data_IF_123613108622
#
_entry.id   IF_123613108622
#
_cell.length_a   1.000
_cell.length_b   1.000
_cell.length_c   1.000
_cell.angle_alpha   90.00
_cell.angle_beta   90.00
_cell.angle_gamma   90.00
#
_symmetry.space_group_name_H-M   'P 1'
#
loop_
_entity.id
_entity.type
_entity.pdbx_description
1 polymer ?
#
# COMPACT_ATOMS: atom_id res chain seq x y z
N UNK A 1 -14.53 22.14 6.42
CA UNK A 1 -14.53 21.07 7.73
C UNK A 1 -14.28 19.91 6.82
N UNK A 2 -13.49 18.79 7.69
CA UNK A 2 -13.02 18.04 6.79
C UNK A 2 -14.41 17.13 6.35
N UNK A 3 -14.49 16.34 4.88
CA UNK A 3 -15.63 16.01 4.16
C UNK A 3 -15.87 15.02 4.01
N UNK A 4 -15.00 13.73 4.67
CA UNK A 4 -15.15 12.43 4.41
C UNK A 4 -15.34 11.77 5.73
N UNK A 5 -16.96 11.10 5.82
CA UNK A 5 -17.77 10.67 7.15
C UNK A 5 -17.15 9.50 7.16
N UNK A 6 -15.75 9.70 8.10
CA UNK A 6 -15.00 8.74 8.96
C UNK A 6 -15.79 8.16 9.93
N UNK A 7 -15.96 6.95 10.54
CA UNK A 7 -16.75 6.21 11.57
C UNK A 7 -16.35 7.21 12.70
N UNK A 8 -16.62 7.00 14.02
CA UNK A 8 -16.20 7.61 15.63
C UNK A 8 -15.01 6.53 15.58
N UNK A 9 -14.14 6.92 16.84
CA UNK A 9 -13.58 6.07 17.23
C UNK A 9 -14.03 5.00 18.34
N UNK A 10 -15.34 5.56 19.31
CA UNK A 10 -16.05 4.91 19.81
C UNK A 10 -16.75 3.83 19.39
N UNK A 11 -16.49 2.65 19.91
CA UNK A 11 -17.29 1.29 19.24
C UNK A 11 -16.64 0.62 18.09
N UNK A 12 -15.05 1.45 17.41
CA UNK A 12 -14.29 0.56 16.74
C UNK A 12 -12.73 0.21 17.58
N UNK A 13 -12.98 -1.38 17.50
CA UNK A 13 -11.29 -1.61 18.14
C UNK A 13 -10.37 -1.25 16.92
N UNK A 14 -10.68 -0.90 16.03
CA UNK A 14 -9.59 -0.72 15.37
C UNK A 14 -9.51 0.76 14.10
N UNK A 15 -9.21 1.54 14.18
CA UNK A 15 -8.49 2.64 13.36
C UNK A 15 -8.40 1.99 11.56
N UNK A 16 -7.85 0.69 11.57
CA UNK A 16 -7.75 0.21 10.32
C UNK A 16 -7.16 -1.16 10.33
N UNK A 17 -8.25 -2.01 9.49
CA UNK A 17 -7.74 -3.07 8.81
C UNK A 17 -7.06 -3.11 7.71
N UNK A 18 -6.12 -3.60 7.28
CA UNK A 18 -5.79 -4.44 6.19
C UNK A 18 -5.93 -5.66 5.59
N UNK A 19 -6.16 -5.78 4.47
CA UNK A 19 -6.04 -7.48 3.79
C UNK A 19 -5.15 -7.79 2.68
N UNK A 20 -4.16 -8.49 3.13
CA UNK A 20 -3.21 -8.45 2.26
C UNK A 20 -1.97 -9.28 1.68
N UNK A 21 -1.01 -10.00 1.56
CA UNK A 21 0.11 -10.54 2.08
C UNK A 21 1.45 -10.41 2.27
N UNK A 22 1.88 -10.82 3.22
CA UNK A 22 2.89 -10.50 4.40
C UNK A 22 3.90 -11.47 3.73
N UNK A 23 5.24 -10.85 3.27
CA UNK A 23 6.43 -11.68 2.81
C UNK A 23 7.69 -11.59 3.49
N UNK A 24 8.65 -12.47 3.13
CA UNK A 24 9.76 -12.07 3.81
C UNK A 24 10.62 -11.46 2.76
N UNK A 25 11.12 -10.10 2.95
CA UNK A 25 11.81 -9.74 1.62
C UNK A 25 13.51 -9.90 2.49
N UNK A 26 14.12 -10.53 1.49
CA UNK A 26 15.52 -11.13 1.38
C UNK A 26 16.58 -9.92 0.58
N UNK A 27 17.34 -9.18 1.24
CA UNK A 27 17.98 -7.80 0.98
C UNK A 27 19.60 -8.16 0.99
N UNK A 28 20.29 -8.09 -0.17
CA UNK A 28 21.82 -8.25 0.19
C UNK A 28 22.58 -7.27 0.08
N UNK A 29 22.23 -6.00 1.17
CA UNK A 29 22.60 -5.23 1.13
C UNK A 29 23.14 -4.55 0.27
N UNK A 30 24.39 -4.03 0.13
CA UNK A 30 25.34 -3.35 -1.11
C UNK A 30 25.45 -4.43 -2.29
N UNK A 31 25.26 -6.02 -1.84
CA UNK A 31 25.50 -6.40 -3.19
C UNK A 31 24.51 -6.98 -4.14
N UNK A 32 24.41 -8.23 -5.05
CA UNK A 32 23.56 -8.78 -6.03
C UNK A 32 23.36 -10.07 -5.12
N UNK A 33 22.24 -10.61 -5.66
CA UNK A 33 21.37 -11.54 -4.86
C UNK A 33 22.33 -13.00 -5.57
N UNK A 34 22.56 -12.70 -6.68
CA UNK A 34 22.96 -13.77 -7.52
C UNK A 34 24.35 -14.32 -6.74
N UNK A 35 25.20 -13.36 -6.00
CA UNK A 35 26.64 -13.20 -5.50
C UNK A 35 26.60 -13.06 -4.29
N UNK A 36 25.78 -12.69 -3.23
CA UNK A 36 25.69 -12.86 -2.00
C UNK A 36 25.55 -13.87 -1.48
N UNK A 37 26.45 -13.91 0.21
CA UNK A 37 26.18 -15.03 1.18
C UNK A 37 25.49 -14.73 2.22
N UNK A 38 24.68 -13.44 2.09
CA UNK A 38 24.04 -13.39 2.92
C UNK A 38 23.03 -12.51 2.43
N UNK A 39 21.59 -12.17 3.59
CA UNK A 39 20.51 -11.60 3.11
C UNK A 39 20.21 -11.05 4.55
N UNK A 40 19.79 -9.95 4.44
CA UNK A 40 19.05 -9.26 5.81
C UNK A 40 17.66 -9.38 5.48
N UNK A 41 16.72 -9.58 6.49
CA UNK A 41 15.18 -10.61 6.27
C UNK A 41 14.78 -9.14 6.86
N UNK A 42 13.55 -8.50 6.10
CA UNK A 42 12.76 -7.94 6.39
C UNK A 42 11.39 -8.29 5.71
N UNK A 43 10.58 -7.62 6.70
CA UNK A 43 9.09 -8.23 6.34
C UNK A 43 8.24 -7.01 5.67
N UNK A 44 7.60 -7.26 4.66
CA UNK A 44 6.84 -6.48 3.89
C UNK A 44 5.37 -7.09 2.96
N UNK A 45 4.59 -6.20 2.49
CA UNK A 45 3.62 -6.45 1.81
C UNK A 45 2.59 -5.12 1.86
N UNK A 46 2.13 -4.54 0.78
CA UNK A 46 1.73 -3.17 0.23
C UNK A 46 0.71 -2.82 1.06
N UNK A 47 -0.30 -3.76 1.37
CA UNK A 47 -1.62 -3.62 2.23
C UNK A 47 -1.44 -3.26 3.74
N UNK A 48 -0.07 -4.43 3.78
CA UNK A 48 0.67 -4.28 5.56
C UNK A 48 1.41 -2.76 6.20
N UNK A 49 2.18 -2.59 5.20
CA UNK A 49 3.07 -1.28 5.07
C UNK A 49 2.56 -0.52 5.47
N UNK A 50 0.74 -0.40 4.87
CA UNK A 50 0.19 1.12 5.18
C UNK A 50 -0.37 0.68 6.90
N UNK A 51 -1.04 -0.96 7.49
CA UNK A 51 -1.47 -0.57 8.39
C UNK A 51 0.01 -0.32 9.50
N UNK A 52 1.20 -1.12 9.01
CA UNK A 52 2.51 -0.86 10.30
C UNK A 52 2.74 0.83 10.01
N UNK A 53 2.80 1.40 8.83
CA UNK A 53 2.87 2.77 8.93
C UNK A 53 1.68 3.57 9.97
N UNK A 54 1.25 2.92 9.55
CA UNK A 54 -0.43 4.12 10.89
C UNK A 54 0.34 3.21 12.36
N UNK A 55 0.41 2.37 12.73
CA UNK A 55 0.52 2.10 13.61
C UNK A 55 2.06 2.77 14.31
N UNK A 56 2.84 2.17 13.77
CA UNK A 56 4.35 3.03 14.44
C UNK A 56 4.73 4.46 14.28
N UNK A 57 4.23 4.85 12.93
CA UNK A 57 4.70 6.35 12.93
C UNK A 57 3.69 7.06 13.50
N UNK A 58 1.97 6.73 13.81
CA UNK A 58 1.38 7.48 13.68
C UNK A 58 0.46 7.12 15.53
N UNK A 59 0.90 6.18 15.64
CA UNK A 59 0.20 5.32 16.92
C UNK A 59 -0.97 4.95 17.26
N UNK A 60 -1.98 4.56 16.06
CA UNK A 60 -2.88 3.95 15.51
C UNK A 60 -2.90 2.87 16.25
N UNK A 61 -4.15 2.07 15.88
CA UNK A 61 -4.27 0.68 16.53
C UNK A 61 -4.95 0.35 14.96
N UNK A 62 -4.02 -0.49 14.48
CA UNK A 62 -4.09 -1.83 13.28
C UNK A 62 -4.52 -3.37 13.20
N UNK A 63 -4.75 -3.70 12.68
CA UNK A 63 -4.83 -5.43 12.37
C UNK A 63 -4.37 -5.67 10.75
N UNK A 64 -3.89 -6.96 10.79
CA UNK A 64 -3.89 -7.44 9.32
C UNK A 64 -4.66 -8.77 9.08
N UNK A 65 -5.37 -8.88 8.23
CA UNK A 65 -5.88 -10.10 7.74
C UNK A 65 -4.67 -11.07 6.73
N UNK A 66 -4.85 -11.43 6.75
CA UNK A 66 -3.50 -12.81 6.25
C UNK A 66 -3.72 -13.73 6.51
N UNK A 67 -3.16 -14.65 5.51
CA UNK A 67 -2.71 -16.00 5.98
C UNK A 67 -1.12 -16.39 6.01
N UNK A 68 -0.89 -17.34 6.86
CA UNK A 68 1.01 -17.73 6.79
C UNK A 68 0.64 -19.25 7.01
N UNK A 69 2.05 -19.78 6.70
CA UNK A 69 2.26 -21.54 7.00
C UNK A 69 2.94 -21.29 8.49
N UNK A 70 2.12 -22.64 9.42
CA UNK A 70 2.45 -22.66 10.29
C UNK A 70 4.11 -23.33 10.50
N UNK A 71 5.11 -22.89 10.16
CA UNK A 71 6.42 -23.66 9.84
C UNK A 71 7.31 -21.68 10.52
N UNK A 72 9.06 -22.17 10.61
CA UNK A 72 9.78 -21.58 10.74
C UNK A 72 9.71 -20.06 10.04
N UNK A 73 9.58 -20.30 9.09
CA UNK A 73 10.04 -19.44 7.96
C UNK A 73 8.13 -18.11 8.46
N UNK A 74 7.00 -18.51 8.31
CA UNK A 74 5.82 -17.83 8.75
C UNK A 74 5.80 -17.32 10.35
N UNK A 75 6.62 -18.68 11.26
CA UNK A 75 6.98 -17.75 12.49
C UNK A 75 7.87 -16.62 12.53
N UNK A 76 9.19 -16.53 11.59
CA UNK A 76 9.91 -15.31 11.24
C UNK A 76 9.03 -14.31 10.91
N UNK A 77 7.95 -14.34 10.21
CA UNK A 77 7.46 -12.99 9.45
C UNK A 77 6.47 -12.50 10.53
N UNK A 78 5.71 -13.41 11.48
CA UNK A 78 5.26 -12.89 12.79
C UNK A 78 6.03 -12.24 13.53
N UNK A 79 7.23 -12.74 14.05
CA UNK A 79 7.76 -12.17 15.16
C UNK A 79 8.19 -10.59 14.60
N UNK A 80 8.24 -10.72 13.29
CA UNK A 80 9.26 -9.10 12.27
C UNK A 80 7.29 -8.32 12.75
N UNK A 81 6.23 -9.22 12.44
CA UNK A 81 5.02 -8.60 12.24
C UNK A 81 4.42 -8.01 14.20
N UNK A 82 4.86 -8.22 14.70
CA UNK A 82 4.66 -8.31 16.57
C UNK A 82 5.70 -6.89 16.84
N UNK A 83 7.00 -7.05 16.06
CA UNK A 83 7.74 -6.00 16.30
C UNK A 83 7.51 -4.78 15.50
N UNK A 84 6.83 -4.79 14.53
CA UNK A 84 5.79 -3.99 14.11
C UNK A 84 4.49 -3.16 14.59
N UNK A 85 4.46 -4.16 15.56
CA UNK A 85 3.31 -4.04 16.74
C UNK A 85 1.42 -4.01 16.22
N UNK A 86 1.78 -4.54 15.05
CA UNK A 86 0.47 -4.74 14.64
C UNK A 86 -0.25 -5.91 15.69
N UNK A 87 -1.72 -6.12 15.42
CA UNK A 87 -2.16 -6.97 15.94
C UNK A 87 -2.66 -8.41 15.10
N UNK A 88 -2.38 -9.31 15.61
CA UNK A 88 -2.08 -10.94 14.98
C UNK A 88 -3.33 -11.58 14.90
N UNK A 89 -4.59 -10.90 15.70
CA UNK A 89 -5.58 -11.92 16.04
C UNK A 89 -6.45 -12.49 14.56
N UNK A 90 -6.00 -11.70 13.63
CA UNK A 90 -7.07 -12.38 11.98
C UNK A 90 -6.01 -13.05 11.23
N UNK A 91 -4.80 -13.04 11.41
CA UNK A 91 -3.90 -14.14 11.16
C UNK A 91 -4.26 -15.62 11.05
N UNK A 92 -4.22 -16.35 9.73
CA UNK A 92 -4.87 -17.64 9.63
C UNK A 92 -3.76 -18.40 9.79
N UNK A 93 -3.32 -19.65 10.15
CA UNK A 93 -2.60 -20.58 10.64
C UNK A 93 -2.79 -21.66 9.37
N UNK A 94 -1.84 -21.95 8.65
CA UNK A 94 -2.12 -23.05 7.40
C UNK A 94 -1.09 -24.33 8.02
N UNK A 95 -1.67 -25.09 8.05
CA UNK A 95 -0.61 -26.22 8.63
C UNK A 95 0.13 -26.67 7.11
N UNK A 96 1.74 -26.90 8.00
CA UNK A 96 2.77 -26.96 7.09
C UNK A 96 3.18 -28.39 7.12
N UNK A 97 2.90 -28.71 5.38
CA UNK A 97 3.57 -30.22 4.87
C UNK A 97 4.75 -30.72 4.82
N UNK A 98 5.44 -29.81 5.68
CA UNK A 98 7.48 -30.00 5.85
C UNK A 98 7.83 -29.54 4.41
N UNK A 99 7.39 -29.63 3.54
CA UNK A 99 8.10 -29.26 1.81
C UNK A 99 7.69 -28.35 1.01
N UNK A 100 6.54 -27.13 1.80
CA UNK A 100 6.16 -26.13 0.87
C UNK A 100 4.85 -26.74 -0.47
N UNK A 101 4.14 -27.90 -0.41
CA UNK A 101 3.63 -28.38 -1.58
C UNK A 101 2.59 -27.98 -1.51
N UNK A 102 1.82 -27.88 -0.79
CA UNK A 102 0.56 -27.29 -0.63
C UNK A 102 0.67 -26.14 -0.64
N UNK A 103 1.46 -25.48 0.44
CA UNK A 103 1.22 -24.08 1.11
C UNK A 103 2.93 -23.82 0.99
N UNK A 104 3.33 -22.14 0.87
CA UNK A 104 4.20 -21.61 1.25
C UNK A 104 4.02 -19.92 1.51
N UNK A 105 5.17 -19.61 2.06
CA UNK A 105 5.19 -18.33 2.74
C UNK A 105 5.77 -17.97 1.61
N UNK A 106 5.40 -16.76 1.49
CA UNK A 106 5.89 -15.42 0.62
C UNK A 106 7.48 -15.09 0.43
N UNK A 107 8.34 -15.12 -0.20
CA UNK A 107 9.79 -14.61 -0.37
C UNK A 107 9.80 -13.40 -0.90
N UNK A 108 10.55 -12.75 -1.11
CA UNK A 108 10.76 -11.59 -2.43
C UNK A 108 12.28 -11.02 -2.17
N UNK A 109 13.16 -11.54 -2.92
CA UNK A 109 14.39 -10.90 -3.32
C UNK A 109 14.45 -9.47 -3.82
N UNK A 110 15.14 -8.57 -2.86
CA UNK A 110 15.41 -7.34 -3.36
C UNK A 110 16.74 -6.57 -3.31
N UNK A 111 17.19 -6.53 -4.59
CA UNK A 111 18.18 -5.39 -4.56
C UNK A 111 18.19 -3.90 -4.50
N UNK A 112 18.97 -3.40 -3.59
CA UNK A 112 18.83 -2.05 -3.78
C UNK A 112 19.29 -1.05 -5.07
N UNK A 113 18.48 -0.11 -5.46
CA UNK A 113 19.43 0.72 -6.77
C UNK A 113 20.22 1.70 -6.18
N UNK A 114 21.64 1.84 -7.22
CA UNK A 114 22.60 2.69 -6.72
C UNK A 114 22.78 3.40 -7.96
N UNK A 115 22.87 4.58 -7.88
CA UNK A 115 23.33 5.73 -9.39
C UNK A 115 22.18 4.92 -10.58
N UNK A 116 23.46 4.50 -11.59
CA UNK A 116 22.93 4.27 -12.93
C UNK A 116 21.76 2.78 -12.70
N UNK A 117 22.27 2.31 -11.60
CA UNK A 117 21.72 0.79 -11.74
C UNK A 117 20.16 0.59 -10.79
N UNK A 118 19.60 0.25 -11.74
CA UNK A 118 17.95 0.41 -11.10
C UNK A 118 18.11 -0.87 -10.13
N UNK A 119 16.94 -0.42 -8.94
CA UNK A 119 16.62 -1.64 -8.18
C UNK A 119 15.92 -3.15 -8.50
N UNK A 120 15.91 -4.54 -8.11
CA UNK A 120 16.16 -5.09 -8.67
C UNK A 120 14.82 -6.16 -7.84
N UNK A 121 13.77 -6.54 -8.23
CA UNK A 121 12.58 -7.39 -7.25
C UNK A 121 12.64 -8.14 -8.22
N UNK A 122 12.73 -9.99 -7.00
CA UNK A 122 12.79 -11.11 -7.80
C UNK A 122 11.66 -12.01 -6.88
N UNK A 123 10.43 -11.98 -7.17
CA UNK A 123 9.24 -12.06 -6.65
C UNK A 123 8.98 -14.23 -6.27
N UNK A 124 9.03 -14.95 -5.12
CA UNK A 124 9.19 -16.14 -4.93
C UNK A 124 7.40 -16.66 -4.23
N UNK A 125 6.52 -16.08 -4.62
CA UNK A 125 5.39 -16.01 -4.57
C UNK A 125 4.48 -16.98 -4.66
N UNK A 126 4.52 -17.87 -5.88
CA UNK A 126 3.58 -18.83 -6.14
C UNK A 126 3.10 -19.82 -4.74
N UNK A 127 1.84 -20.00 -4.50
CA UNK A 127 1.27 -21.38 -3.94
C UNK A 127 0.86 -20.87 -2.22
N UNK A 128 1.59 -19.00 -1.69
CA UNK A 128 1.45 -18.86 -0.61
C UNK A 128 -0.36 -19.48 0.11
N UNK A 129 -0.30 -19.12 1.49
CA UNK A 129 -0.96 -19.49 1.83
C UNK A 129 -2.40 -18.33 1.90
N UNK A 130 -1.81 -17.24 1.78
CA UNK A 130 -2.91 -16.44 1.55
C UNK A 130 -3.37 -16.09 0.24
N UNK A 131 -2.51 -16.40 -0.75
CA UNK A 131 -3.05 -16.64 -1.84
C UNK A 131 -4.12 -17.61 -2.28
N UNK A 132 -4.57 -18.70 -1.27
CA UNK A 132 -5.37 -19.61 -1.16
C UNK A 132 -6.50 -19.59 -0.52
N UNK A 133 -6.50 -18.03 0.40
CA UNK A 133 -7.44 -17.99 0.66
C UNK A 133 -9.33 -17.64 -0.12
N UNK A 134 -10.23 -18.22 0.52
CA UNK A 134 -11.97 -17.96 -0.49
C UNK A 134 -12.38 -17.45 0.43
N UNK A 135 -13.62 -16.86 -0.59
CA UNK A 135 -14.98 -16.41 0.60
C UNK A 135 -15.25 -17.30 1.29
N UNK A 136 -15.66 -16.77 2.85
CA UNK A 136 -16.29 -17.38 3.85
C UNK A 136 -15.06 -18.09 4.79
N UNK A 137 -13.78 -17.54 4.13
CA UNK A 137 -12.43 -18.16 5.16
C UNK A 137 -12.54 -17.20 6.44
N UNK A 138 -13.18 -15.96 6.20
CA UNK A 138 -12.67 -15.09 7.07
C UNK A 138 -14.51 -14.55 7.53
N UNK A 139 -14.55 -14.28 9.10
CA UNK A 139 -15.60 -13.77 9.76
C UNK A 139 -15.93 -11.91 9.69
N UNK A 140 -15.98 -11.84 8.65
CA UNK A 140 -16.15 -10.29 8.06
C UNK A 140 -17.10 -9.18 8.96
N UNK A 141 -18.39 -10.48 9.33
CA UNK A 141 -19.54 -9.69 10.34
C UNK A 141 -18.27 -9.64 11.34
N UNK A 142 -18.19 -10.43 12.44
CA UNK A 142 -17.34 -11.02 13.37
C UNK A 142 -16.05 -8.78 13.40
N UNK A 143 -15.34 -8.95 12.44
CA UNK A 143 -14.56 -8.01 12.32
C UNK A 143 -15.00 -6.61 12.33
N UNK A 144 -15.74 -6.85 11.32
CA UNK A 144 -16.35 -4.87 10.98
C UNK A 144 -17.81 -4.55 12.00
N UNK A 145 -18.34 -5.49 12.00
CA UNK A 145 -19.97 -5.58 13.09
C UNK A 145 -19.58 -5.87 14.48
N UNK A 146 -18.73 -6.62 15.26
CA UNK A 146 -18.96 -6.82 16.41
C UNK A 146 -17.26 -6.10 16.73
N UNK A 147 -16.28 -6.13 16.66
CA UNK A 147 -14.92 -5.70 16.65
C UNK A 147 -14.99 -4.38 16.13
N UNK A 148 -15.65 -4.01 14.97
CA UNK A 148 -15.68 -2.53 14.42
C UNK A 148 -14.18 -1.77 14.19
N UNK A 149 -14.51 -1.35 13.14
CA UNK A 149 -12.84 -0.82 12.39
C UNK A 149 -13.50 0.51 11.40
N UNK A 150 -12.55 1.70 11.36
CA UNK A 150 -12.76 3.02 10.92
C UNK A 150 -12.63 3.01 9.49
N UNK A 151 -11.29 2.19 9.23
CA UNK A 151 -10.99 2.20 7.95
C UNK A 151 -10.22 0.69 7.15
N UNK A 152 -10.59 0.22 6.29
CA UNK A 152 -10.10 -1.18 5.20
C UNK A 152 -9.18 -0.47 4.10
N UNK A 153 -8.39 -1.17 4.21
CA UNK A 153 -7.42 -1.19 2.96
C UNK A 153 -6.73 -2.59 2.39
N UNK A 154 -7.38 -2.64 0.95
CA UNK A 154 -6.41 -3.81 0.36
C UNK A 154 -6.00 -3.66 -1.16
N UNK A 155 -5.68 -4.09 -1.87
CA UNK A 155 -5.33 -3.53 -3.13
C UNK A 155 -4.89 -4.81 -4.46
N UNK A 156 -4.67 -4.10 -5.19
CA UNK A 156 -4.17 -5.40 -6.49
C UNK A 156 -3.50 -5.81 -6.62
N UNK A 157 -2.51 -5.51 -5.86
CA UNK A 157 -1.49 -6.81 -5.55
C UNK A 157 -2.22 -7.64 -5.03
N UNK A 158 -2.99 -7.74 -4.26
CA UNK A 158 -3.74 -8.81 -3.17
C UNK A 158 -4.67 -9.89 -4.14
N UNK A 159 -5.43 -9.01 -4.94
CA UNK A 159 -6.64 -9.35 -5.91
C UNK A 159 -6.16 -10.08 -6.90
N UNK A 160 -4.51 -9.70 -7.09
CA UNK A 160 -4.05 -10.87 -8.28
C UNK A 160 -3.46 -12.04 -8.12
N UNK A 161 -3.11 -12.14 -6.69
CA UNK A 161 -2.49 -13.34 -6.42
C UNK A 161 -3.28 -14.90 -6.80
N UNK A 162 -4.44 -14.83 -6.83
CA UNK A 162 -5.44 -15.95 -7.32
C UNK A 162 -6.32 -15.89 -7.70
N UNK A 163 -7.04 -16.63 -8.35
CA UNK A 163 -8.47 -16.30 -8.87
C UNK A 163 -9.40 -16.60 -7.63
N UNK A 164 -9.39 -16.97 -6.71
CA UNK A 164 -10.13 -16.32 -5.39
C UNK A 164 -9.90 -15.21 -4.70
N UNK A 165 -8.51 -14.79 -4.55
CA UNK A 165 -8.24 -13.58 -3.87
C UNK A 165 -9.17 -12.06 -4.11
N UNK A 166 -9.18 -12.33 -5.47
CA UNK A 166 -10.60 -10.52 -5.80
C UNK A 166 -11.95 -11.08 -5.07
N UNK A 167 -12.72 -12.39 -5.13
CA UNK A 167 -13.67 -12.67 -4.31
C UNK A 167 -13.77 -12.48 -2.88
N UNK A 168 -12.52 -12.86 -2.16
CA UNK A 168 -12.13 -12.70 -0.70
C UNK A 168 -12.18 -11.10 -0.64
N UNK A 169 -11.53 -10.29 -1.57
CA UNK A 169 -11.10 -8.57 -1.34
C UNK A 169 -13.18 -8.13 -1.70
N UNK A 170 -13.72 -8.51 -2.42
CA UNK A 170 -14.77 -7.86 -2.91
C UNK A 170 -15.77 -8.10 -1.46
N UNK A 171 -15.62 -9.83 -0.60
CA UNK A 171 -16.51 -10.51 0.51
C UNK A 171 -15.93 -9.11 1.45
N UNK A 172 -14.96 -9.01 1.57
CA UNK A 172 -14.40 -7.76 2.55
C UNK A 172 -14.87 -6.54 2.72
N UNK A 173 -14.64 -6.16 1.44
CA UNK A 173 -15.05 -4.49 1.04
C UNK A 173 -16.86 -4.11 1.24
N UNK A 174 -17.17 -5.46 0.73
CA UNK A 174 -19.15 -5.34 0.68
C UNK A 174 -19.38 -5.02 2.44
N UNK A 175 -18.43 -6.46 3.06
CA UNK A 175 -18.92 -6.37 4.48
C UNK A 175 -18.23 -4.75 5.28
N UNK A 176 -17.37 -4.53 4.80
CA UNK A 176 -17.00 -3.33 5.50
C UNK A 176 -17.80 -2.09 4.97
N UNK A 177 -18.30 -1.77 4.09
CA UNK A 177 -19.77 -1.09 3.46
C UNK A 177 -20.56 -1.37 4.66
N UNK A 178 -21.14 -2.32 4.22
CA UNK A 178 -22.27 -2.19 5.51
C UNK A 178 -22.11 -2.07 6.66
N UNK A 179 -21.10 -1.77 7.60
CA UNK A 179 -20.61 -1.45 8.29
C UNK A 179 -20.15 -0.22 9.00
N UNK A 180 -20.49 0.84 7.74
CA UNK A 180 -19.98 2.05 7.58
C UNK A 180 -18.77 2.34 7.79
N UNK A 181 -17.94 1.16 7.35
CA UNK A 181 -16.21 1.14 7.19
C UNK A 181 -15.73 1.79 6.01
N UNK A 182 -14.97 2.76 6.14
CA UNK A 182 -14.46 3.35 4.40
C UNK A 182 -13.71 2.59 4.01
N UNK A 183 -13.91 2.30 2.62
CA UNK A 183 -12.87 0.95 1.79
C UNK A 183 -11.71 1.79 1.24
N UNK A 184 -10.38 1.42 1.43
CA UNK A 184 -9.19 2.33 0.21
C UNK A 184 -8.59 1.08 -0.24
N UNK A 185 -8.79 1.40 -1.91
CA UNK A 185 -7.78 0.62 -2.78
C UNK A 185 -6.87 1.10 -3.51
N UNK A 186 -5.72 0.42 -3.33
CA UNK A 186 -4.42 0.75 -4.06
C UNK A 186 -4.11 0.06 -5.30
N UNK A 187 -4.41 0.29 -6.69
CA UNK A 187 -4.44 -0.41 -7.90
C UNK A 187 -3.19 -1.51 -7.87
N UNK A 188 -1.95 -0.82 -7.72
CA UNK A 188 -0.55 -1.31 -7.61
C UNK A 188 -0.42 -2.30 -8.30
N UNK A 189 -0.83 -1.49 -10.00
CA UNK A 189 -0.41 -2.76 -11.03
C UNK A 189 0.82 -3.60 -11.27
N UNK A 190 1.42 -4.85 -11.55
CA UNK A 190 1.88 -5.59 -11.09
C UNK A 190 1.72 -6.31 -12.60
N UNK A 191 2.16 -6.25 -13.91
CA UNK A 191 1.98 -7.30 -14.98
C UNK A 191 2.25 -8.61 -14.44
N UNK A 192 3.40 -9.21 -13.78
CA UNK A 192 3.82 -10.27 -13.66
C UNK A 192 3.22 -11.26 -12.72
N UNK A 193 2.03 -10.63 -12.07
CA UNK A 193 0.85 -10.95 -10.86
C UNK A 193 -0.09 -11.49 -11.89
N UNK A 194 -0.64 -10.50 -13.14
CA UNK A 194 -1.35 -10.89 -13.90
C UNK A 194 -1.61 -12.07 -15.52
N UNK A 195 -0.48 -12.19 -15.45
CA UNK A 195 0.86 -12.59 -16.68
C UNK A 195 -0.05 -14.35 -16.68
N UNK A 196 -0.20 -14.69 -15.46
CA UNK A 196 -0.38 -16.00 -15.19
C UNK A 196 -1.85 -16.49 -15.41
N UNK A 197 -2.83 -15.62 -15.05
CA UNK A 197 -4.09 -15.12 -14.57
C UNK A 197 -5.35 -14.31 -15.29
N UNK A 198 -4.85 -14.47 -16.77
CA UNK A 198 -5.71 -13.90 -17.88
C UNK A 198 -5.05 -12.28 -18.21
N UNK A 199 -3.89 -11.90 -17.78
CA UNK A 199 -3.00 -10.67 -17.99
C UNK A 199 -3.99 -9.26 -17.66
N UNK A 200 -3.74 -8.31 -18.59
CA UNK A 200 -4.34 -6.92 -18.30
C UNK A 200 -5.81 -7.15 -18.82
N UNK A 201 -6.35 -7.93 -19.32
CA UNK A 201 -7.99 -7.56 -19.55
C UNK A 201 -8.68 -8.34 -18.25
N UNK A 202 -8.20 -9.08 -17.41
CA UNK A 202 -8.07 -9.82 -16.02
C UNK A 202 -8.46 -8.78 -15.36
N UNK A 203 -6.95 -8.21 -15.77
CA UNK A 203 -6.70 -7.11 -14.07
C UNK A 203 -7.74 -6.25 -14.85
N UNK A 204 -8.55 -5.51 -16.07
CA UNK A 204 -9.24 -4.57 -16.05
C UNK A 204 -10.89 -4.72 -15.77
N UNK A 205 -11.13 -6.46 -15.76
CA UNK A 205 -12.06 -6.62 -15.35
C UNK A 205 -12.80 -7.00 -13.80
N UNK A 206 -11.44 -7.23 -12.88
CA UNK A 206 -11.26 -7.17 -11.55
C UNK A 206 -11.30 -6.35 -11.06
N UNK A 207 -10.29 -5.13 -11.64
CA UNK A 207 -10.34 -3.69 -10.66
C UNK A 207 -11.16 -2.66 -10.93
N UNK A 208 -12.10 -3.43 -12.23
CA UNK A 208 -13.36 -2.38 -12.28
C UNK A 208 -14.88 -3.00 -11.57
N UNK A 209 -14.68 -3.99 -11.18
CA UNK A 209 -15.57 -4.63 -10.42
C UNK A 209 -15.37 -4.07 -9.11
N UNK A 210 -14.34 -4.26 -8.65
CA UNK A 210 -13.70 -4.12 -7.08
C UNK A 210 -14.17 -2.09 -6.55
N UNK A 211 -13.22 -1.54 -7.84
CA UNK A 211 -13.80 -0.02 -8.17
C UNK A 211 -14.76 0.28 -7.01
N UNK A 212 -15.97 -0.39 -7.74
CA UNK A 212 -17.54 0.25 -7.45
C UNK A 212 -17.69 0.12 -5.86
N UNK A 213 -16.84 -0.35 -4.55
CA UNK A 213 -17.02 -0.55 -3.32
C UNK A 213 -15.84 0.37 -2.87
N UNK A 214 -15.03 1.05 -3.50
CA UNK A 214 -13.96 1.42 -3.03
C UNK A 214 -14.46 3.26 -2.63
N UNK A 215 -13.95 4.06 -1.54
CA UNK A 215 -14.26 5.38 -1.31
C UNK A 215 -13.29 6.09 -1.46
N UNK A 216 -11.85 5.39 -1.13
CA UNK A 216 -10.22 6.42 -1.77
C UNK A 216 -9.66 5.36 -2.08
N UNK A 217 -9.52 5.82 -3.49
CA UNK A 217 -8.45 5.25 -4.65
C UNK A 217 -7.27 5.38 -4.61
N UNK A 218 -6.01 4.43 -4.40
CA UNK A 218 -4.71 5.21 -4.75
C UNK A 218 -4.10 4.14 -5.56
N UNK A 219 -3.59 5.17 -6.77
CA UNK A 219 -2.65 4.66 -8.18
C UNK A 219 -2.11 5.50 -8.94
N UNK A 220 -1.29 5.89 -10.25
CA UNK A 220 -0.81 6.49 -10.71
C UNK A 220 -1.88 6.55 -12.13
N UNK A 221 -1.62 7.27 -12.74
CA UNK A 221 -1.44 7.01 -14.38
C UNK A 221 -1.24 5.76 -15.17
N UNK A 222 -0.80 4.80 -14.91
CA UNK A 222 -0.49 3.90 -15.51
C UNK A 222 -1.43 2.65 -15.12
N UNK A 223 -1.28 2.61 -13.69
CA UNK A 223 -2.53 1.91 -12.74
C UNK A 223 -4.07 2.25 -13.08
N UNK A 224 -4.45 3.07 -13.44
CA UNK A 224 -5.70 3.63 -13.54
C UNK A 224 -5.84 3.11 -14.68
N UNK A 225 -4.53 3.15 -16.00
CA UNK A 225 -4.63 2.56 -17.72
C UNK A 225 -5.24 1.30 -17.26
N UNK A 226 -4.17 0.75 -16.46
CA UNK A 226 -3.80 -0.63 -16.65
C UNK A 226 -4.77 -1.74 -16.10
N UNK A 227 -5.51 -1.03 -14.90
CA UNK A 227 -6.41 -1.20 -13.79
C UNK A 227 -7.92 -1.11 -14.06
N UNK A 228 -8.40 0.15 -15.21
CA UNK A 228 -9.54 0.72 -15.21
C UNK A 228 -9.79 1.29 -16.21
N UNK A 229 -8.71 1.22 -17.38
CA UNK A 229 -9.05 1.54 -18.68
C UNK A 229 -9.27 3.08 -18.92
N UNK A 230 -9.14 3.96 -18.10
CA UNK A 230 -8.84 5.28 -18.14
C UNK A 230 -7.52 5.85 -19.19
N UNK A 231 -7.58 6.09 -20.67
CA UNK A 231 -6.48 6.83 -21.13
C UNK A 231 -6.23 8.02 -21.01
N UNK A 232 -5.05 8.53 -20.93
CA UNK A 232 -4.61 9.88 -20.64
C UNK A 232 -4.18 10.63 -21.75
N UNK A 233 -5.08 11.33 -22.07
CA UNK A 233 -4.53 12.21 -23.45
C UNK A 233 -3.30 13.22 -22.87
N UNK A 234 -2.35 12.96 -23.54
CA UNK A 234 -1.16 13.76 -23.96
C UNK A 234 0.23 13.18 -22.72
N UNK A 235 0.23 11.94 -22.73
CA UNK A 235 1.37 11.04 -21.56
C UNK A 235 2.10 10.34 -22.96
N UNK A 236 3.44 11.05 -23.30
CA UNK A 236 4.79 10.18 -24.58
C UNK A 236 4.80 9.03 -23.76
N UNK A 237 5.36 7.91 -23.85
CA UNK A 237 5.74 6.68 -23.33
C UNK A 237 7.50 7.36 -22.68
N UNK A 238 7.40 8.37 -22.77
CA UNK A 238 8.58 8.78 -22.01
C UNK A 238 8.28 9.95 -21.12
N UNK A 239 7.51 9.62 -19.64
CA UNK A 239 7.12 10.44 -18.55
C UNK A 239 8.42 11.46 -18.17
N UNK A 240 8.01 12.60 -18.96
CA UNK A 240 9.47 13.58 -18.51
C UNK A 240 9.03 14.73 -17.50
N UNK A 241 7.79 15.20 -17.44
CA UNK A 241 6.86 15.64 -16.26
C UNK A 241 5.38 15.66 -16.16
N UNK A 242 5.35 14.77 -15.03
CA UNK A 242 3.81 14.20 -14.57
C UNK A 242 3.36 15.77 -14.43
N UNK A 243 1.91 16.41 -15.26
CA UNK A 243 1.60 17.35 -14.86
C UNK A 243 0.42 17.04 -14.23
N UNK A 244 0.43 17.77 -12.65
CA UNK A 244 -0.91 17.63 -12.42
C UNK A 244 -2.28 17.83 -12.70
N UNK A 245 -1.89 18.76 -13.73
CA UNK A 245 -3.28 19.38 -14.39
C UNK A 245 -3.60 18.07 -15.63
N UNK A 246 -2.95 16.56 -16.07
CA UNK A 246 -3.13 16.07 -16.56
C UNK A 246 -4.12 14.81 -15.55
N UNK A 247 -3.40 14.66 -14.49
CA UNK A 247 -3.63 13.46 -13.61
C UNK A 247 -5.50 14.30 -12.84
N UNK A 248 -5.64 15.32 -12.98
CA UNK A 248 -7.09 16.19 -12.94
C UNK A 248 -7.67 15.90 -13.59
N UNK A 249 -7.33 15.78 -15.00
CA UNK A 249 -8.29 15.58 -15.75
C UNK A 249 -9.08 13.79 -15.72
N UNK A 250 -7.63 13.09 -15.88
CA UNK A 250 -7.91 11.67 -15.68
C UNK A 250 -8.77 11.49 -14.65
N UNK A 251 -8.70 11.97 -13.37
CA UNK A 251 -9.77 11.68 -12.00
C UNK A 251 -11.09 12.27 -12.76
N UNK A 252 -11.06 13.43 -13.03
CA UNK A 252 -12.22 13.90 -13.27
C UNK A 252 -13.22 13.01 -14.13
N UNK A 253 -12.68 11.85 -15.09
CA UNK A 253 -13.36 11.40 -15.47
C UNK A 253 -13.85 9.62 -14.53
N UNK A 254 -12.82 9.30 -14.00
CA UNK A 254 -12.94 8.12 -13.18
C UNK A 254 -13.71 8.29 -11.98
N UNK A 255 -13.96 9.52 -11.69
CA UNK A 255 -14.71 10.04 -10.38
C UNK A 255 -16.56 10.14 -11.00
N UNK A 256 -16.12 11.17 -12.21
CA UNK A 256 -17.62 10.48 -13.00
C UNK A 256 -18.29 9.34 -13.27
N UNK A 257 -17.14 8.40 -13.76
CA UNK A 257 -17.79 6.77 -13.56
C UNK A 257 -17.87 6.00 -12.36
N UNK A 258 -17.01 6.34 -11.27
CA UNK A 258 -17.16 6.05 -9.86
C UNK A 258 -17.22 6.88 -9.05
N UNK A 259 -18.69 7.66 -8.93
CA UNK A 259 -19.23 9.00 -7.91
C UNK A 259 -19.02 8.06 -6.61
N UNK A 260 -18.43 6.63 -6.11
CA UNK A 260 -18.73 6.51 -4.92
C UNK A 260 -16.92 7.01 -4.36
N UNK A 261 -15.94 7.46 -5.24
CA UNK A 261 -14.43 7.72 -5.08
C UNK A 261 -14.45 9.17 -4.40
N UNK A 262 -14.83 9.51 -2.96
CA UNK A 262 -14.52 10.23 -2.07
C UNK A 262 -13.27 11.08 -2.69
N UNK A 263 -12.08 10.03 -2.62
CA UNK A 263 -11.17 10.05 -2.12
C UNK A 263 -10.36 10.15 -3.60
N UNK A 264 -9.25 10.25 -4.39
CA UNK A 264 -8.30 9.81 -5.53
C UNK A 264 -7.12 10.21 -4.85
N UNK A 265 -6.14 9.99 -4.82
CA UNK A 265 -4.63 10.37 -4.85
C UNK A 265 -3.68 9.60 -5.21
N UNK A 266 -2.35 10.53 -5.49
CA UNK A 266 -1.21 9.39 -6.11
C UNK A 266 -0.04 10.54 -5.32
N UNK A 267 0.92 9.57 -6.10
CA UNK A 267 2.56 10.48 -5.86
C UNK A 267 3.23 10.62 -7.11
N UNK A 268 3.51 12.12 -7.17
CA UNK A 268 4.48 12.26 -8.43
C UNK A 268 6.09 11.86 -8.57
N UNK A 269 6.28 11.20 -9.23
CA UNK A 269 7.65 10.71 -9.15
C UNK A 269 8.55 11.02 -10.37
N UNK A 270 9.89 11.36 -10.57
CA UNK A 270 11.11 11.94 -11.53
C UNK A 270 12.28 11.14 -11.21
N UNK A 271 12.04 10.08 -11.71
CA UNK A 271 13.61 9.33 -11.59
C UNK A 271 15.11 9.59 -12.28
N UNK A 272 15.48 10.26 -11.52
CA UNK A 272 17.06 11.05 -12.26
C UNK A 272 17.96 9.72 -12.74
N UNK A 273 18.02 8.95 -10.79
CA UNK A 273 19.00 8.17 -10.89
C UNK A 273 18.11 6.97 -10.17
N UNK A 274 18.99 5.88 -9.60
CA UNK A 274 18.53 4.88 -8.45
C UNK A 274 18.12 5.64 -7.18
N UNK A 275 19.13 6.96 -7.16
CA UNK A 275 19.27 7.11 -5.85
C UNK A 275 18.78 8.83 -5.48
N UNK A 276 18.23 9.43 -6.64
CA UNK A 276 18.29 10.63 -7.17
C UNK A 276 16.93 10.86 -7.77
N UNK A 277 15.42 11.36 -6.93
CA UNK A 277 14.22 11.33 -7.63
C UNK A 277 13.80 13.06 -6.93
N UNK A 278 12.71 13.32 -7.81
CA UNK A 278 11.59 14.50 -7.65
C UNK A 278 10.80 13.82 -6.89
N UNK A 279 10.27 14.32 -6.08
CA UNK A 279 9.28 13.64 -5.07
C UNK A 279 7.71 14.56 -5.05
N UNK A 280 7.01 14.10 -5.01
CA UNK A 280 5.54 15.09 -4.66
C UNK A 280 4.18 13.85 -4.31
N UNK A 281 2.86 14.96 -4.34
CA UNK A 281 1.75 13.88 -4.71
C UNK A 281 0.95 14.80 -4.51
N UNK A 282 -0.25 14.32 -5.37
CA UNK A 282 -1.25 14.78 -5.51
C UNK A 282 -2.50 14.29 -4.82
N UNK A 283 -3.82 14.51 -4.50
CA UNK A 283 -5.22 13.67 -3.77
C UNK A 283 -5.83 14.83 -4.34
N UNK A 284 -7.10 14.37 -5.24
CA UNK A 284 -8.16 15.31 -5.19
C UNK A 284 -9.33 14.60 -4.08
N UNK A 285 -10.29 15.70 -3.43
CA UNK A 285 -11.42 15.68 -3.03
C UNK A 285 -12.65 16.43 -2.97
N UNK A 286 -13.30 15.98 -3.44
CA UNK A 286 -14.97 16.82 -3.66
C UNK A 286 -14.49 18.00 -4.62
N UNK A 287 -14.33 17.76 -5.85
CA UNK A 287 -13.74 18.30 -6.97
C UNK A 287 -12.59 19.36 -6.66
N UNK A 288 -11.86 19.11 -5.61
CA UNK A 288 -10.53 19.82 -6.00
C UNK A 288 -9.17 19.34 -5.75
N UNK A 289 -8.09 19.34 -6.23
CA UNK A 289 -7.17 19.29 -6.77
C UNK A 289 -6.41 19.92 -5.35
N UNK A 290 -5.63 18.88 -4.43
CA UNK A 290 -4.58 19.53 -3.27
C UNK A 290 -3.06 18.72 -3.75
N UNK A 291 -1.96 19.81 -3.67
CA UNK A 291 -0.50 19.44 -3.84
C UNK A 291 -0.03 18.94 -2.89
N UNK A 292 0.72 18.00 -2.59
CA UNK A 292 2.19 18.15 -1.48
C UNK A 292 3.15 18.99 -2.15
N UNK A 293 3.82 19.55 -1.29
CA UNK A 293 5.47 20.38 -2.12
C UNK A 293 6.37 19.78 -2.74
N UNK A 294 6.75 19.99 -3.38
CA UNK A 294 7.35 19.02 -4.46
C UNK A 294 8.98 18.78 -3.87
N UNK A 295 9.60 17.82 -3.60
CA UNK A 295 10.46 17.42 -3.47
C UNK A 295 11.61 17.15 -4.16
N UNK A 296 12.13 17.82 -4.57
CA UNK A 296 13.44 17.96 -6.06
C UNK A 296 14.55 17.30 -5.33
N UNK A 297 15.14 16.37 -6.16
CA UNK A 297 16.55 15.76 -5.98
C UNK A 297 16.42 15.03 -4.43
N UNK A 298 15.56 14.97 -4.06
CA UNK A 298 15.14 13.92 -3.05
C UNK A 298 16.07 12.40 -3.37
N UNK A 299 17.43 12.42 -1.82
CA UNK A 299 18.39 11.12 -2.14
C UNK A 299 17.63 10.33 -1.29
N UNK A 300 17.56 9.01 -1.92
CA UNK A 300 16.79 7.54 -1.78
C UNK A 300 17.82 6.60 -1.80
N UNK A 301 17.60 6.03 -0.14
CA UNK A 301 18.42 5.12 0.53
C UNK A 301 17.97 3.65 -0.09
N UNK A 302 16.36 3.57 0.30
CA UNK A 302 15.67 2.34 -0.25
C UNK A 302 14.58 2.95 -0.65
N UNK A 303 13.91 2.72 -1.97
CA UNK A 303 12.70 2.99 -2.17
C UNK A 303 11.47 2.27 -1.92
N UNK A 304 11.69 1.17 -1.37
CA UNK A 304 10.33 0.04 -1.21
C UNK A 304 9.37 0.89 -0.03
N UNK A 305 8.14 0.52 0.09
CA UNK A 305 7.39 1.23 1.42
C UNK A 305 7.21 2.86 1.08
N UNK A 306 7.61 3.31 0.07
CA UNK A 306 7.76 4.93 -0.18
C UNK A 306 6.30 5.52 -0.54
N UNK A 307 5.55 4.21 -1.47
CA UNK A 307 3.95 4.49 -1.94
C UNK A 307 3.36 4.22 -0.64
N UNK A 308 3.16 3.00 -0.01
CA UNK A 308 2.28 2.48 1.39
C UNK A 308 2.87 3.05 2.30
N UNK A 309 3.48 4.25 2.39
CA UNK A 309 4.11 5.28 3.62
C UNK A 309 3.48 6.43 3.37
N UNK A 310 3.34 7.05 1.98
CA UNK A 310 2.70 8.10 1.15
C UNK A 310 0.93 7.97 1.69
N UNK A 311 0.39 6.47 1.28
CA UNK A 311 -0.83 6.31 1.34
C UNK A 311 -1.42 6.09 3.02
N UNK A 312 -0.24 5.49 3.92
CA UNK A 312 -0.36 5.55 5.72
C UNK A 312 -0.65 7.15 5.81
N UNK A 313 0.01 8.45 5.80
CA UNK A 313 0.28 9.26 5.87
C UNK A 313 -1.23 10.54 5.61
N UNK A 314 -1.67 10.02 4.75
CA UNK A 314 -3.15 10.43 3.71
C UNK A 314 -3.78 9.76 4.35
N UNK A 315 -3.90 8.99 4.86
CA UNK A 315 -4.91 7.74 5.77
C UNK A 315 -4.90 8.55 6.88
N UNK A 316 -4.07 8.70 7.76
CA UNK A 316 -3.97 9.46 9.20
C UNK A 316 -4.51 10.72 8.94
N UNK A 317 -4.23 11.36 8.25
CA UNK A 317 -4.73 13.12 7.81
C UNK A 317 -6.38 13.05 7.60
N UNK A 318 -6.70 11.83 7.15
CA UNK A 318 -8.43 11.91 7.50
C UNK A 318 -8.93 11.01 8.39
N UNK A 319 -8.08 9.90 8.91
CA UNK A 319 -8.92 9.52 10.30
C UNK A 319 -8.66 10.63 11.43
N UNK A 320 -7.80 11.30 11.46
CA UNK A 320 -7.70 12.83 12.26
C UNK A 320 -8.72 13.74 12.07
N UNK A 321 -9.34 13.56 11.03
CA UNK A 321 -10.12 15.10 11.18
C UNK A 321 -9.46 16.21 10.31
N UNK A 322 -7.92 15.90 9.52
CA UNK A 322 -7.60 17.07 8.58
C UNK A 322 -8.15 17.16 7.45
N UNK A 323 -7.59 18.50 7.12
CA UNK A 323 -8.08 18.93 5.94
C UNK A 323 -7.43 18.47 4.64
N UNK A 324 -7.67 17.67 3.67
CA UNK A 324 -7.18 17.31 2.52
C UNK A 324 -5.51 17.62 1.88
N UNK A 325 -5.92 19.17 2.10
CA UNK A 325 -3.84 19.80 1.69
C UNK A 325 -3.43 19.11 2.90
N UNK A 326 -3.54 18.68 4.29
CA UNK A 326 -2.59 18.65 5.02
C UNK A 326 -2.29 17.20 5.12
N UNK A 327 -3.91 16.56 5.18
CA UNK A 327 -3.22 14.84 4.55
C UNK A 327 -2.69 14.51 3.43
N UNK A 328 -2.52 15.12 2.16
CA UNK A 328 -1.73 15.09 1.04
C UNK A 328 -0.15 15.70 1.25
N UNK A 329 -0.27 16.69 2.45
CA UNK A 329 1.42 16.64 2.51
C UNK A 329 1.98 15.56 3.65
N UNK A 330 1.14 15.18 4.61
CA UNK A 330 1.88 14.43 5.20
C UNK A 330 1.79 13.12 5.02
N UNK A 331 1.09 12.45 3.97
CA UNK A 331 1.44 11.35 3.37
C UNK A 331 2.58 11.52 2.59
N UNK A 332 2.50 12.61 1.80
CA UNK A 332 4.15 12.92 0.77
C UNK A 332 5.45 13.04 1.92
N UNK A 333 5.42 13.55 3.42
CA UNK A 333 6.74 13.68 4.04
C UNK A 333 6.47 12.29 4.18
N UNK A 334 5.62 11.51 5.13
CA UNK A 334 5.88 10.29 5.36
C UNK A 334 6.60 9.10 4.49
N UNK A 335 6.26 9.26 3.13
CA UNK A 335 6.91 8.57 2.22
C UNK A 335 8.44 8.95 1.67
N UNK A 336 8.62 10.12 1.97
CA UNK A 336 10.01 10.61 1.65
C UNK A 336 10.96 9.95 2.61
N UNK A 337 10.50 10.32 3.95
CA UNK A 337 10.73 9.30 5.29
C UNK A 337 10.90 8.37 5.15
N UNK A 338 10.11 7.45 4.64
CA UNK A 338 10.37 5.98 4.54
C UNK A 338 11.11 5.63 3.61
N UNK A 339 12.02 6.56 2.65
CA UNK A 339 12.76 5.95 1.43
C UNK A 339 13.93 6.14 2.11
N UNK A 340 14.46 6.82 3.42
CA UNK A 340 15.81 7.38 4.13
C UNK A 340 16.30 6.03 5.00
N UNK A 341 15.41 4.79 4.96
CA UNK A 341 15.79 3.97 5.27
C UNK A 341 15.56 2.51 5.16
N UNK A 342 16.13 1.31 5.47
CA UNK A 342 16.30 0.07 4.61
C UNK A 342 15.08 -0.63 5.12
N UNK A 343 14.32 -1.26 3.93
CA UNK A 343 13.37 -2.20 4.55
C UNK A 343 11.81 -1.77 3.71
N UNK A 344 11.18 -2.32 3.83
CA UNK A 344 9.34 -2.07 3.32
C UNK A 344 8.84 -0.93 4.27
N UNK A 345 9.09 -0.98 5.83
CA UNK A 345 8.03 -0.40 6.46
C UNK A 345 8.94 0.67 6.76
N UNK A 346 8.37 2.32 6.99
CA UNK A 346 8.71 3.00 7.81
C UNK A 346 9.05 3.10 9.24
N UNK A 347 10.41 3.62 9.04
CA UNK A 347 11.11 3.86 10.49
C UNK A 347 10.71 5.22 11.23
N UNK A 348 10.07 5.49 10.61
CA UNK A 348 9.71 7.38 10.87
C UNK A 348 8.96 7.69 11.56
N UNK A 349 8.67 8.88 12.67
CA UNK A 349 8.10 8.99 13.78
C UNK A 349 7.27 10.33 13.46
N UNK A 350 6.18 10.10 13.72
CA UNK A 350 4.86 11.46 13.30
C UNK A 350 5.63 13.66 13.81
N UNK A 351 6.45 12.84 14.78
CA UNK A 351 7.43 14.19 15.00
C UNK A 351 8.04 14.57 13.67
N UNK A 352 9.02 13.85 13.34
CA UNK A 352 9.60 13.64 11.88
C UNK A 352 8.68 14.04 10.65
N UNK A 353 7.73 13.70 10.12
CA UNK A 353 6.47 13.74 9.44
C UNK A 353 6.22 15.29 9.74
N UNK A 354 6.17 15.74 10.81
CA UNK A 354 5.50 16.95 10.96
C UNK A 354 6.55 18.03 11.25
N UNK A 355 7.74 17.68 11.01
CA UNK A 355 9.08 18.87 10.75
C UNK A 355 9.17 18.45 9.55
N UNK A 356 9.20 17.70 8.70
CA UNK A 356 9.49 17.56 6.91
C UNK A 356 8.38 18.28 6.13
N UNK A 357 7.01 18.31 6.79
CA UNK A 357 5.70 19.02 6.17
C UNK A 357 5.98 20.80 6.66
N UNK A 358 6.94 21.03 7.54
CA UNK A 358 7.49 22.48 8.12
C UNK A 358 8.47 23.01 7.23
N UNK A 359 9.38 21.88 6.25
CA UNK A 359 10.48 22.13 5.87
C UNK A 359 11.56 22.79 6.41
N UNK A 360 11.91 21.53 7.62
CA UNK A 360 12.63 21.86 8.51
C UNK A 360 13.94 21.00 8.12
N UNK A 361 14.72 21.88 9.13
CA UNK A 361 16.41 21.71 8.61
C UNK A 361 17.08 20.60 8.44
N UNK A 362 17.84 19.61 7.91
CA UNK A 362 18.43 18.65 8.00
C UNK A 362 19.65 18.81 9.64
N UNK A 363 19.73 19.90 9.97
CA UNK A 363 20.08 20.22 11.13
C UNK A 363 19.77 19.66 11.90
N UNK A 364 20.95 18.65 12.95
CA UNK A 364 21.16 18.10 14.17
C UNK A 364 19.74 18.59 14.85
N UNK A 365 19.13 17.37 15.56
CA UNK A 365 17.73 17.70 16.12
C UNK A 365 18.06 17.55 17.79
N UNK A 366 18.38 17.96 18.41
CA UNK A 366 18.63 18.18 20.08
C UNK A 366 17.80 18.08 21.12
#
# INVERSE_FOLDING_TARGET
>A
MSTLSVKAKAGCRWDLVSLGEVMLRLDPGEGRVHTTRSFQVWEGGGEYNVARGLRRCFGLHTAVVTALVDNPVGRLVEDLMLQGGLDLSHVRWVKDDGVGRTARNGLNFTERGHGVRAALGCSDRGHTAVSQLRPGDIDWEHIFGQEGARWFHTGGIFAALSETTPLVAQEAMEAARRHGTLVSYDLNYRPSLWKSIGGAQRAQEVNRGLARHVDVMLGNEEDFTACLGFEVEGVDEHLSALDPANFGRMIARAVGEYPNFKVVATTLRQARTATINDWGAVCYHEGRLYSARSREDLEIFDRVGGGDSFASGLIYGFLTGRDPQWAVECGAAHGALAMTTPGDTSMATLAEVERVMQGGSARVSR
#
